data_IF_252264319002
#
_entry.id   IF_252264319002
#
_cell.length_a   1.000
_cell.length_b   1.000
_cell.length_c   1.000
_cell.angle_alpha   90.00
_cell.angle_beta   90.00
_cell.angle_gamma   90.00
#
_symmetry.space_group_name_H-M   'P 1'
#
loop_
_entity.id
_entity.type
_entity.pdbx_description
1 polymer ?
#
# COMPACT_ATOMS: atom_id res chain seq x y z
N UNK A 1 -13.59 1.09 -23.48
CA UNK A 1 -13.17 1.17 -22.05
C UNK A 1 -14.52 1.73 -21.26
N UNK A 2 -14.64 0.81 -20.30
CA UNK A 2 -15.57 0.49 -19.48
C UNK A 2 -15.60 0.13 -18.17
N UNK A 3 -14.45 -1.05 -17.38
CA UNK A 3 -14.76 -1.14 -16.43
C UNK A 3 -13.60 -0.40 -15.43
N UNK A 4 -13.07 0.58 -15.69
CA UNK A 4 -11.75 1.04 -14.81
C UNK A 4 -13.14 2.37 -14.47
N UNK A 5 -13.84 2.62 -15.94
CA UNK A 5 -14.48 3.89 -14.76
C UNK A 5 -15.61 3.48 -14.47
N UNK A 6 -16.46 2.60 -14.83
CA UNK A 6 -17.26 1.97 -13.61
C UNK A 6 -17.03 1.26 -12.17
N UNK A 7 -15.58 0.85 -12.23
CA UNK A 7 -14.58 0.72 -10.85
C UNK A 7 -14.55 2.10 -10.07
N UNK A 8 -13.74 3.10 -10.51
CA UNK A 8 -13.28 4.72 -10.05
C UNK A 8 -15.20 5.41 -9.88
N UNK A 9 -16.08 4.59 -10.66
CA UNK A 9 -17.63 5.75 -10.11
C UNK A 9 -18.02 4.73 -8.71
N UNK A 10 -17.56 3.65 -8.10
CA UNK A 10 -17.86 3.54 -6.95
C UNK A 10 -16.73 4.23 -5.53
N UNK A 11 -15.66 4.80 -6.68
CA UNK A 11 -14.92 4.95 -5.17
C UNK A 11 -15.30 6.64 -4.87
N UNK A 12 -15.37 6.88 -3.45
CA UNK A 12 -15.62 8.24 -3.10
C UNK A 12 -14.21 9.28 -3.72
N UNK A 13 -14.35 10.68 -4.13
CA UNK A 13 -13.41 11.35 -4.56
C UNK A 13 -13.12 11.53 -3.53
N UNK A 14 -13.32 11.68 -2.31
CA UNK A 14 -12.71 12.69 -1.07
C UNK A 14 -12.09 11.65 -0.05
N UNK A 15 -12.61 10.34 0.12
CA UNK A 15 -11.82 9.74 1.18
C UNK A 15 -11.27 7.90 0.23
N UNK A 16 -11.66 7.80 -0.89
CA UNK A 16 -11.13 7.08 -1.83
C UNK A 16 -11.70 5.67 -1.01
N UNK A 17 -12.68 5.73 -0.70
CA UNK A 17 -13.27 3.98 -0.39
C UNK A 17 -14.27 4.21 -1.20
N UNK A 18 -14.72 2.66 -0.95
CA UNK A 18 -15.91 2.31 -1.88
C UNK A 18 -17.34 2.89 -1.03
N UNK A 19 -17.83 3.95 -1.99
CA UNK A 19 -19.46 4.70 -1.35
C UNK A 19 -20.03 3.74 -0.69
N UNK A 20 -20.54 2.65 -0.73
CA UNK A 20 -21.15 1.58 -0.11
C UNK A 20 -20.80 2.02 1.44
N UNK A 21 -19.80 1.91 1.69
CA UNK A 21 -18.92 2.14 2.74
C UNK A 21 -19.02 3.09 3.68
N UNK A 22 -18.65 4.47 3.21
CA UNK A 22 -18.37 5.55 3.59
C UNK A 22 -19.80 6.74 3.27
N UNK A 23 -20.63 6.03 2.78
CA UNK A 23 -21.91 7.01 2.56
C UNK A 23 -23.06 5.78 3.44
N UNK A 24 -22.94 4.79 3.51
CA UNK A 24 -23.73 3.85 4.82
C UNK A 24 -23.26 4.35 6.30
N UNK A 25 -24.36 5.04 7.14
CA UNK A 25 -23.60 5.99 8.80
C UNK A 25 -23.71 4.17 9.13
N UNK A 26 -24.80 3.42 9.23
CA UNK A 26 -24.24 1.77 9.61
C UNK A 26 -23.16 1.10 9.67
N UNK A 27 -22.00 1.27 8.22
CA UNK A 27 -21.00 0.65 7.92
C UNK A 27 -19.79 1.24 8.82
N UNK A 28 -20.14 2.62 8.44
CA UNK A 28 -18.83 3.38 9.42
C UNK A 28 -19.32 3.31 10.96
N UNK A 29 -19.77 3.55 11.64
CA UNK A 29 -20.23 3.43 12.77
C UNK A 29 -19.67 1.88 13.25
N UNK A 30 -19.96 0.98 12.34
CA UNK A 30 -19.21 -0.91 12.82
C UNK A 30 -17.93 -0.24 12.58
N UNK A 31 -17.23 0.13 11.71
CA UNK A 31 -15.93 -0.02 11.21
C UNK A 31 -15.40 0.94 12.71
N UNK A 32 -15.70 1.88 13.08
CA UNK A 32 -15.53 3.00 14.65
C UNK A 32 -15.40 2.33 15.28
N UNK A 33 -16.50 1.25 15.88
CA UNK A 33 -16.62 0.47 17.13
C UNK A 33 -15.76 -0.48 16.89
N UNK A 34 -15.38 -1.10 15.76
CA UNK A 34 -14.57 -1.97 16.02
C UNK A 34 -13.13 -1.64 16.09
N UNK A 35 -13.33 -0.34 15.80
CA UNK A 35 -11.46 -0.29 16.16
C UNK A 35 -10.05 -0.96 15.24
N UNK A 36 -10.87 -1.44 14.13
CA UNK A 36 -9.81 -2.21 13.60
C UNK A 36 -8.86 -1.24 12.64
N UNK A 37 -7.80 -1.40 13.23
CA UNK A 37 -6.58 -0.59 12.25
C UNK A 37 -6.63 -2.43 11.43
N UNK A 38 -6.99 -1.62 10.13
CA UNK A 38 -6.29 -3.08 9.24
C UNK A 38 -4.87 -2.55 9.02
N UNK A 39 -3.87 -3.62 8.92
CA UNK A 39 -2.51 -3.32 8.64
C UNK A 39 -2.70 -4.21 7.07
N UNK A 40 -2.10 -3.03 6.11
CA UNK A 40 -1.57 -3.48 4.66
C UNK A 40 -0.46 -4.40 4.97
N UNK A 41 -0.55 -5.87 5.10
CA UNK A 41 0.69 -6.60 5.40
C UNK A 41 1.60 -6.92 4.12
N UNK A 42 1.16 -6.22 2.73
CA UNK A 42 2.01 -6.32 1.66
C UNK A 42 3.01 -4.90 2.05
N UNK A 43 2.55 -4.16 2.76
CA UNK A 43 3.25 -2.38 2.52
C UNK A 43 3.89 -3.25 4.27
N UNK A 44 3.73 -3.58 5.26
CA UNK A 44 4.24 -4.10 5.92
C UNK A 44 5.71 -5.20 5.89
N UNK A 45 5.41 -5.92 4.81
CA UNK A 45 6.55 -6.62 4.51
C UNK A 45 7.93 -6.07 3.58
N UNK A 46 6.39 -5.04 2.61
CA UNK A 46 7.81 -4.27 1.92
C UNK A 46 8.69 -3.48 2.70
N UNK A 47 8.24 -2.70 3.35
CA UNK A 47 8.86 -1.56 4.50
C UNK A 47 9.88 -2.54 5.12
N UNK A 48 9.91 -3.96 5.81
CA UNK A 48 10.68 -4.78 6.42
C UNK A 48 11.90 -5.08 5.52
N UNK A 49 11.34 -5.60 4.26
CA UNK A 49 12.59 -6.15 3.33
C UNK A 49 13.26 -4.79 2.98
N UNK A 50 12.67 -3.11 2.91
CA UNK A 50 13.63 -1.88 2.79
C UNK A 50 14.19 -1.39 3.80
N UNK A 51 14.02 -1.92 4.61
CA UNK A 51 15.11 -1.61 5.99
C UNK A 51 16.63 -2.83 6.42
N UNK A 52 15.95 -3.85 6.04
CA UNK A 52 16.80 -5.10 5.56
C UNK A 52 17.92 -5.02 4.05
N UNK A 53 17.32 -4.15 3.08
CA UNK A 53 17.96 -3.74 1.97
C UNK A 53 19.10 -2.16 2.62
N UNK A 54 18.55 -1.73 3.16
CA UNK A 54 19.51 -0.50 3.67
C UNK A 54 20.33 -0.75 4.92
N UNK A 55 19.83 -1.44 5.68
CA UNK A 55 20.39 -2.10 6.67
C UNK A 55 22.06 -3.11 6.24
N UNK A 56 21.76 -3.65 5.02
CA UNK A 56 23.22 -4.18 4.15
C UNK A 56 23.90 -3.14 3.95
N UNK A 57 24.02 -2.15 4.05
CA UNK A 57 25.37 -1.77 3.63
C UNK A 57 25.88 -1.35 2.20
N UNK A 58 24.80 -2.11 1.31
CA UNK A 58 24.99 -1.65 0.12
C UNK A 58 24.45 -1.18 -0.68
N UNK A 59 23.66 -0.54 0.00
CA UNK A 59 22.33 1.19 -0.50
C UNK A 59 23.61 1.76 -1.56
N UNK A 60 23.42 2.03 -3.14
CA UNK A 60 24.11 3.11 -3.62
C UNK A 60 23.18 4.20 -2.97
N UNK A 61 24.25 5.80 -2.91
CA UNK A 61 23.53 6.77 -2.79
C UNK A 61 22.52 7.46 -3.67
N UNK A 62 22.43 7.09 -4.93
CA UNK A 62 20.99 6.79 -5.72
C UNK A 62 20.32 6.68 -5.74
N UNK A 63 20.09 5.39 -4.77
CA UNK A 63 18.67 4.96 -4.85
C UNK A 63 17.98 5.03 -2.96
N UNK A 64 18.85 5.85 -1.98
CA UNK A 64 17.85 6.51 -1.04
C UNK A 64 16.51 7.09 -1.75
N UNK A 65 15.63 6.73 -0.92
CA UNK A 65 14.16 7.20 -1.09
C UNK A 65 13.75 6.94 -2.49
N UNK A 66 14.27 6.10 -3.28
CA UNK A 66 13.52 5.35 -4.73
C UNK A 66 12.67 4.11 -4.30
N UNK A 67 11.14 4.57 -4.67
CA UNK A 67 9.79 3.19 -4.44
C UNK A 67 11.05 2.09 -5.09
N UNK A 68 11.42 1.21 -4.58
CA UNK A 68 11.99 -0.19 -5.05
C UNK A 68 10.71 -1.23 -5.75
N UNK A 69 10.51 -0.88 -7.33
CA UNK A 69 9.31 -2.05 -7.48
C UNK A 69 9.69 -3.50 -8.05
N UNK A 70 10.76 -3.67 -7.41
CA UNK A 70 11.16 -5.01 -7.72
C UNK A 70 12.92 -5.23 -6.91
N UNK A 71 12.75 -5.66 -5.29
CA UNK A 71 13.40 -6.57 -4.88
C UNK A 71 13.76 -8.00 -5.12
N UNK A 72 14.49 -8.03 -6.56
CA UNK A 72 15.06 -8.81 -6.77
C UNK A 72 16.51 -8.63 -6.54
N UNK A 73 17.22 -9.32 -5.64
CA UNK A 73 18.84 -8.89 -5.14
C UNK A 73 19.62 -9.93 -6.31
N UNK A 74 20.43 -8.74 -6.95
CA UNK A 74 21.02 -9.08 -7.97
C UNK A 74 22.18 -10.14 -7.39
N UNK A 75 22.49 -11.55 -8.15
CA UNK A 75 23.66 -12.45 -7.34
C UNK A 75 25.16 -11.88 -7.55
N UNK A 76 25.39 -12.03 -6.88
CA UNK A 76 27.39 -11.56 -6.65
C UNK A 76 27.83 -11.99 -8.29
N UNK A 77 27.99 -10.97 -8.81
CA UNK A 77 28.85 -10.91 -9.73
C UNK A 77 30.61 -12.05 -9.92
N UNK A 78 29.94 -13.13 -10.35
CA UNK A 78 31.60 -14.53 -10.29
C UNK A 78 32.26 -13.84 -11.52
#
# INVERSE_FOLDING_TARGET
MLALQAYESQVCPLCGMHTSTCHDEESVTSLYRTGRVEVCFATQMRNRAIQEFESSGTVPDDMRGAVTTTLTPRPPAT
#
